data_IF_793311594675
#
_entry.id   IF_793311594675
#
_cell.length_a   1.000
_cell.length_b   1.000
_cell.length_c   1.000
_cell.angle_alpha   90.00
_cell.angle_beta   90.00
_cell.angle_gamma   90.00
#
_symmetry.space_group_name_H-M   'P 1'
#
loop_
_entity.id
_entity.type
_entity.pdbx_description
1 polymer ?
#
# COMPACT_ATOMS: atom_id res chain seq x y z
N UNK A 1 18.61 -18.28 -13.85
CA UNK A 1 18.48 -19.11 -13.09
C UNK A 1 18.79 -18.97 -11.69
N UNK A 2 20.03 -18.12 -11.14
CA UNK A 2 20.05 -17.55 -9.54
C UNK A 2 19.09 -16.82 -9.31
N UNK A 3 18.42 -15.76 -10.02
CA UNK A 3 17.98 -14.81 -9.95
C UNK A 3 16.03 -15.04 -9.69
N UNK A 4 15.81 -16.04 -10.60
CA UNK A 4 14.83 -16.38 -10.43
C UNK A 4 14.04 -17.08 -8.81
N UNK A 5 15.57 -18.26 -8.63
CA UNK A 5 15.23 -18.99 -7.65
C UNK A 5 15.08 -17.90 -6.61
N UNK A 6 16.09 -16.76 -6.16
CA UNK A 6 15.77 -15.42 -5.41
C UNK A 6 14.26 -15.04 -5.30
N UNK A 7 14.07 -14.90 -6.27
CA UNK A 7 12.23 -14.33 -6.52
C UNK A 7 11.65 -15.17 -5.97
N UNK A 8 11.24 -16.87 -6.54
CA UNK A 8 10.64 -17.69 -6.23
C UNK A 8 10.51 -17.58 -4.50
N UNK A 9 11.62 -18.06 -3.52
CA UNK A 9 12.07 -17.40 -2.34
C UNK A 9 11.68 -16.77 -1.61
N UNK A 10 11.71 -15.39 -2.49
CA UNK A 10 10.92 -14.07 -1.74
C UNK A 10 9.54 -13.96 -1.99
N UNK A 11 9.26 -14.37 -2.96
CA UNK A 11 7.52 -14.61 -3.22
C UNK A 11 7.15 -15.76 -1.66
N UNK A 12 7.57 -16.83 -2.35
CA UNK A 12 7.44 -17.85 -0.89
C UNK A 12 7.41 -17.21 0.80
N UNK A 13 8.55 -16.82 0.62
CA UNK A 13 8.61 -16.23 2.31
C UNK A 13 7.31 -15.28 2.86
N UNK A 14 7.21 -13.82 1.49
CA UNK A 14 6.07 -12.97 1.60
C UNK A 14 4.90 -13.84 1.29
N UNK A 15 4.45 -14.84 1.31
CA UNK A 15 3.35 -15.49 0.99
C UNK A 15 3.28 -16.33 2.56
N UNK A 16 4.10 -17.05 3.12
CA UNK A 16 4.14 -17.70 4.24
C UNK A 16 4.38 -16.41 5.51
N UNK A 17 4.73 -15.48 5.61
CA UNK A 17 4.48 -14.59 6.13
C UNK A 17 2.82 -13.85 6.55
N UNK A 18 2.69 -13.68 5.05
CA UNK A 18 0.80 -13.14 4.83
C UNK A 18 -0.02 -14.54 5.62
N UNK A 19 -0.10 -15.45 5.45
CA UNK A 19 -1.02 -16.63 5.99
C UNK A 19 -0.36 -16.62 7.26
N UNK A 20 0.29 -16.63 7.79
CA UNK A 20 1.28 -16.56 9.39
C UNK A 20 0.24 -15.38 10.25
N UNK A 21 0.47 -14.27 9.53
CA UNK A 21 0.10 -12.96 9.65
C UNK A 21 -1.92 -12.98 9.54
N UNK A 22 -2.46 -13.40 8.82
CA UNK A 22 -3.74 -13.35 8.26
C UNK A 22 -4.36 -14.45 9.70
N UNK A 23 -3.69 -15.56 9.71
CA UNK A 23 -3.94 -16.61 11.04
C UNK A 23 -3.92 -16.31 12.46
N UNK A 24 -2.98 -15.05 12.71
CA UNK A 24 -2.66 -14.75 14.25
C UNK A 24 -3.32 -13.77 14.09
N UNK A 25 -3.68 -12.54 12.95
CA UNK A 25 -5.13 -11.51 13.28
C UNK A 25 -6.42 -12.37 13.30
N UNK A 26 -6.67 -13.28 12.81
CA UNK A 26 -8.01 -14.69 12.90
C UNK A 26 -8.18 -14.60 14.79
N UNK A 27 -6.93 -14.81 15.25
CA UNK A 27 -6.66 -15.71 16.48
C UNK A 27 -6.57 -14.81 17.91
N UNK A 28 -6.15 -13.78 17.53
CA UNK A 28 -5.87 -12.85 18.44
C UNK A 28 -7.18 -11.85 19.16
N UNK A 29 -8.16 -11.79 17.82
CA UNK A 29 -8.77 -10.32 18.29
C UNK A 29 -10.28 -11.03 17.88
N UNK A 30 -10.74 -11.97 18.18
CA UNK A 30 -12.26 -12.41 18.06
C UNK A 30 -13.15 -11.69 18.77
N UNK A 31 -13.15 -10.87 19.41
CA UNK A 31 -13.42 -9.96 20.30
C UNK A 31 -14.06 -8.53 20.04
N UNK A 32 -13.56 -7.90 19.20
CA UNK A 32 -13.13 -6.66 18.45
C UNK A 32 -14.22 -6.13 17.28
N UNK A 33 -14.82 -7.34 16.16
CA UNK A 33 -14.94 -6.93 15.22
C UNK A 33 -14.25 -7.14 14.15
N UNK A 34 -14.33 -7.89 12.88
CA UNK A 34 -13.65 -7.73 11.81
C UNK A 34 -12.81 -6.93 11.38
N UNK A 35 -14.00 -6.02 10.87
CA UNK A 35 -13.45 -4.68 9.94
C UNK A 35 -12.61 -4.21 10.82
N UNK A 36 -12.97 -3.80 12.24
CA UNK A 36 -11.60 -2.70 12.99
C UNK A 36 -10.59 -3.72 13.05
N UNK A 37 -10.10 -4.97 13.02
CA UNK A 37 -9.37 -5.80 13.31
C UNK A 37 -8.32 -5.98 11.96
N UNK A 38 -9.15 -5.93 10.46
CA UNK A 38 -8.58 -5.89 9.01
C UNK A 38 -7.90 -4.53 9.13
N UNK A 39 -9.14 -3.55 8.77
CA UNK A 39 -8.71 -1.98 8.21
C UNK A 39 -7.70 -1.32 9.64
N UNK A 40 -7.76 -1.51 11.22
CA UNK A 40 -7.19 -0.46 11.78
C UNK A 40 -6.41 -1.59 12.49
N UNK A 41 -6.11 -2.76 12.17
CA UNK A 41 -5.28 -3.86 13.39
C UNK A 41 -5.60 -3.73 14.60
N UNK A 42 -6.79 -3.71 14.72
CA UNK A 42 -7.34 -3.70 16.57
C UNK A 42 -6.88 -2.07 17.27
N UNK A 43 -6.27 -1.13 16.72
CA UNK A 43 -5.93 -0.29 16.88
C UNK A 43 -4.39 -0.44 18.06
N UNK A 44 -4.04 -1.25 17.97
CA UNK A 44 -2.72 -1.89 18.86
C UNK A 44 -0.91 -1.67 18.43
N UNK A 45 -1.51 -1.28 17.11
CA UNK A 45 -0.18 -1.20 16.01
C UNK A 45 0.67 0.19 16.89
N UNK A 46 2.27 -0.06 17.47
CA UNK A 46 2.97 0.65 17.59
C UNK A 46 3.46 1.72 16.87
N UNK A 47 3.67 2.50 17.40
CA UNK A 47 4.51 4.23 16.44
C UNK A 47 5.54 3.64 15.66
N UNK A 48 6.19 2.86 15.98
CA UNK A 48 7.56 2.29 15.20
C UNK A 48 6.89 0.99 13.87
N UNK A 49 5.86 0.71 14.25
CA UNK A 49 5.56 -0.29 13.20
C UNK A 49 4.57 0.52 12.27
N UNK A 50 3.92 1.29 12.62
CA UNK A 50 3.08 2.71 12.29
C UNK A 50 4.24 3.27 10.93
N UNK A 51 5.07 3.53 11.50
CA UNK A 51 5.90 4.04 10.86
C UNK A 51 7.14 3.59 9.17
N UNK A 52 6.82 2.43 9.44
CA UNK A 52 7.33 0.73 9.37
C UNK A 52 6.45 0.62 7.63
N UNK A 53 5.53 0.78 8.45
CA UNK A 53 4.08 1.08 7.07
C UNK A 53 4.36 2.17 6.41
N UNK A 54 4.21 2.76 7.00
CA UNK A 54 4.47 4.66 6.30
C UNK A 54 5.59 4.49 5.54
N UNK A 55 6.93 4.01 5.61
CA UNK A 55 7.48 3.78 4.61
C UNK A 55 7.29 2.90 4.03
N UNK A 56 6.82 1.33 4.15
CA UNK A 56 6.64 0.45 3.17
C UNK A 56 5.78 0.85 2.01
N UNK A 57 4.38 1.67 2.03
CA UNK A 57 3.36 2.08 1.56
C UNK A 57 3.95 3.36 0.58
N UNK A 58 5.15 3.91 1.40
CA UNK A 58 6.38 5.15 -0.03
C UNK A 58 6.72 4.04 -0.86
N UNK A 59 7.33 3.26 -0.47
CA UNK A 59 8.16 2.33 -1.37
C UNK A 59 7.57 1.74 -2.02
N UNK A 60 6.64 1.74 -3.38
CA UNK A 60 6.10 1.33 -4.61
C UNK A 60 7.24 0.91 -5.58
N UNK A 61 6.30 0.39 -6.35
CA UNK A 61 7.39 -0.19 -7.71
C UNK A 61 7.45 1.00 -8.60
N UNK A 62 5.89 2.29 -8.43
CA UNK A 62 6.28 3.36 -8.73
C UNK A 62 7.35 4.42 -8.74
N UNK A 63 7.96 4.23 -7.56
CA UNK A 63 9.12 5.09 -6.68
C UNK A 63 10.11 4.54 -7.28
N UNK A 64 10.78 3.00 -7.39
CA UNK A 64 11.78 2.41 -7.66
C UNK A 64 11.99 2.21 -9.24
N UNK A 65 11.23 2.47 -10.09
CA UNK A 65 11.31 2.69 -11.04
C UNK A 65 11.21 3.92 -11.97
N UNK A 66 10.48 4.59 -11.76
CA UNK A 66 9.84 6.05 -11.88
C UNK A 66 11.10 7.21 -11.23
N UNK A 67 11.29 6.88 -10.33
CA UNK A 67 12.58 7.93 -9.44
C UNK A 67 13.83 7.73 -10.14
N UNK A 68 14.63 7.01 -10.75
CA UNK A 68 15.93 6.50 -11.28
C UNK A 68 15.78 6.38 -12.41
N UNK A 69 14.55 5.83 -13.51
CA UNK A 69 14.35 6.02 -14.57
C UNK A 69 14.28 7.86 -14.97
N UNK A 70 13.11 8.51 -14.01
CA UNK A 70 13.83 10.13 -14.58
C UNK A 70 14.60 10.70 -13.95
N UNK A 71 15.50 10.37 -13.14
CA UNK A 71 16.87 10.46 -13.03
C UNK A 71 18.14 10.38 -13.62
N UNK A 72 18.07 9.19 -13.99
CA UNK A 72 18.96 9.16 -15.91
C UNK A 72 18.60 9.79 -16.59
N UNK A 73 16.87 10.44 -17.41
CA UNK A 73 17.02 11.33 -18.07
C UNK A 73 17.14 12.79 -17.54
N UNK A 74 16.91 13.01 -16.54
CA UNK A 74 16.89 14.52 -16.21
C UNK A 74 18.05 14.80 -14.87
N UNK A 75 18.81 13.93 -14.56
CA UNK A 75 19.92 14.13 -14.17
C UNK A 75 20.00 13.74 -12.61
N UNK A 76 20.62 14.29 -11.45
CA UNK A 76 20.83 14.15 -10.24
C UNK A 76 19.54 15.29 -9.78
N UNK A 77 19.46 16.43 -10.12
CA UNK A 77 18.18 17.33 -10.10
C UNK A 77 16.76 16.99 -9.63
N UNK A 78 16.80 15.64 -10.14
CA UNK A 78 15.68 14.89 -10.18
C UNK A 78 15.23 14.78 -8.50
N UNK A 79 16.44 14.47 -7.56
CA UNK A 79 16.54 13.34 -5.98
C UNK A 79 16.09 15.17 -5.15
N UNK A 80 15.65 16.11 -5.42
CA UNK A 80 15.22 17.36 -5.45
C UNK A 80 13.24 16.85 -4.89
N UNK A 81 13.05 15.88 -5.97
CA UNK A 81 11.56 15.35 -5.90
C UNK A 81 11.16 14.64 -4.35
N UNK A 82 12.48 14.12 -3.99
CA UNK A 82 12.25 13.07 -2.96
C UNK A 82 12.08 13.94 -1.70
N UNK A 83 13.00 15.08 -1.52
CA UNK A 83 13.47 15.92 -0.58
C UNK A 83 11.93 16.86 0.40
N UNK A 84 11.51 16.88 -1.28
CA UNK A 84 9.91 17.56 -1.08
C UNK A 84 9.00 16.75 -0.36
N UNK A 85 8.65 15.37 -1.09
CA UNK A 85 7.70 14.27 -0.33
C UNK A 85 7.96 13.98 0.88
N UNK A 86 9.05 14.00 1.35
CA UNK A 86 9.35 13.60 2.54
C UNK A 86 9.28 15.18 3.66
N UNK A 87 9.54 16.17 3.52
CA UNK A 87 8.95 17.38 4.09
C UNK A 87 7.54 17.41 4.07
N UNK A 88 6.77 17.60 2.92
CA UNK A 88 5.12 17.28 2.91
C UNK A 88 4.72 16.04 3.53
N UNK A 89 5.38 15.04 3.47
CA UNK A 89 5.19 13.34 4.32
C UNK A 89 5.01 13.98 5.54
N UNK A 90 6.43 14.54 6.55
CA UNK A 90 6.17 14.88 7.80
C UNK A 90 5.09 16.04 7.85
N UNK A 91 4.69 17.39 7.43
CA UNK A 91 4.16 17.90 7.92
C UNK A 91 2.32 17.52 7.94
N UNK A 92 2.35 16.68 6.75
CA UNK A 92 0.61 16.25 6.31
C UNK A 92 0.28 15.39 7.53
N UNK A 93 1.64 14.33 7.90
CA UNK A 93 1.37 13.28 9.01
C UNK A 93 1.19 14.25 10.85
N UNK A 94 2.63 14.79 10.29
CA UNK A 94 2.74 15.59 11.99
C UNK A 94 1.26 16.60 11.93
N UNK A 95 0.86 17.41 11.21
CA UNK A 95 -0.03 18.16 11.73
C UNK A 95 -1.68 17.68 11.30
N UNK A 96 -2.26 16.78 10.12
CA UNK A 96 -2.85 16.54 9.99
C UNK A 96 -3.28 15.06 10.84
N UNK A 97 -2.35 14.49 11.05
CA UNK A 97 -2.18 12.69 11.10
C UNK A 97 -2.77 13.06 13.13
N UNK A 98 -2.85 13.47 13.72
CA UNK A 98 -3.00 13.54 15.28
C UNK A 98 -4.42 14.07 15.16
N UNK A 99 -4.70 14.84 14.39
CA UNK A 99 -6.12 15.17 13.86
C UNK A 99 -7.21 14.34 13.26
N UNK A 100 -6.88 13.42 12.34
CA UNK A 100 -7.33 12.56 11.60
C UNK A 100 -7.70 11.37 13.13
N UNK A 101 -6.86 11.00 13.75
CA UNK A 101 -6.59 10.08 14.79
C UNK A 101 -7.70 10.58 16.07
N UNK A 102 -7.72 11.76 16.30
CA UNK A 102 -8.22 12.22 16.98
C UNK A 102 -10.22 11.70 17.17
N UNK A 103 -10.23 12.30 15.25
CA UNK A 103 -11.86 12.10 15.07
C UNK A 103 -12.37 11.04 14.82
N UNK A 104 -11.59 10.07 14.38
CA UNK A 104 -11.68 8.46 13.81
C UNK A 104 -11.76 7.65 15.25
N UNK A 105 -10.87 8.15 15.72
CA UNK A 105 -11.53 8.03 17.47
C UNK A 105 -12.74 7.76 17.92
N UNK A 106 -13.42 9.11 17.54
CA UNK A 106 -14.56 9.69 18.34
C UNK A 106 -15.43 9.77 17.23
N UNK A 107 -15.40 8.76 16.29
CA UNK A 107 -16.60 8.89 14.92
C UNK A 107 -16.32 6.84 14.80
N UNK A 108 -15.93 6.33 15.73
CA UNK A 108 -15.56 4.99 15.15
C UNK A 108 -15.41 5.12 13.95
N UNK A 109 -15.18 5.37 12.93
CA UNK A 109 -14.74 5.44 11.09
C UNK A 109 -13.64 4.69 11.28
N UNK A 110 -13.74 3.93 10.70
CA UNK A 110 -12.71 3.04 9.84
C UNK A 110 -12.25 3.23 8.49
N UNK A 111 -13.00 3.80 7.68
CA UNK A 111 -12.23 4.60 6.24
C UNK A 111 -12.05 6.36 6.49
N UNK A 112 -11.86 6.45 5.78
CA UNK A 112 -11.60 7.97 5.29
C UNK A 112 -12.85 8.26 4.53
N UNK A 113 -13.59 7.26 3.89
CA UNK A 113 -15.28 8.02 3.53
C UNK A 113 -16.16 7.82 4.73
N UNK A 114 -15.91 6.88 5.88
CA UNK A 114 -16.44 6.94 6.98
C UNK A 114 -16.79 8.12 7.39
N UNK A 115 -15.25 9.04 7.90
CA UNK A 115 -14.93 10.34 8.12
C UNK A 115 -15.64 10.90 7.44
N UNK A 116 -16.08 11.40 6.37
CA UNK A 116 -16.26 11.77 5.43
C UNK A 116 -17.80 12.14 6.26
N UNK A 117 -18.17 10.90 5.87
CA UNK A 117 -19.65 10.65 6.49
C UNK A 117 -20.12 11.36 7.52
N UNK A 118 -19.57 11.17 8.89
CA UNK A 118 -19.45 11.61 10.08
C UNK A 118 -19.25 13.02 9.79
N UNK A 119 -18.46 14.00 9.10
CA UNK A 119 -18.48 15.07 9.09
C UNK A 119 -19.06 16.28 8.26
N UNK A 120 -19.82 15.22 7.33
CA UNK A 120 -20.61 16.42 6.28
C UNK A 120 -22.03 15.89 6.37
N UNK A 121 -22.29 14.57 6.58
CA UNK A 121 -23.93 13.80 7.03
C UNK A 121 -24.65 13.87 5.65
N UNK A 122 -23.49 13.45 4.19
CA UNK A 122 -24.26 13.73 2.94
C UNK A 122 -23.86 12.59 2.41
N UNK A 123 -24.91 12.04 1.92
CA UNK A 123 -24.69 10.31 1.58
C UNK A 123 -23.62 10.95 -0.10
N UNK A 124 -24.07 11.90 -0.81
CA UNK A 124 -23.56 12.36 -2.16
C UNK A 124 -22.08 12.72 -2.45
N UNK A 125 -21.40 13.15 -1.67
CA UNK A 125 -20.11 13.14 -0.77
C UNK A 125 -19.04 11.89 -0.74
N UNK A 126 -20.13 11.22 0.67
CA UNK A 126 -19.34 10.12 0.53
C UNK A 126 -19.11 8.76 -0.91
N UNK A 127 -20.14 9.01 -2.11
CA UNK A 127 -20.38 8.30 -3.00
C UNK A 127 -19.24 8.73 -3.96
N UNK A 128 -19.39 10.22 -4.20
CA UNK A 128 -18.30 10.80 -5.10
C UNK A 128 -16.89 10.76 -4.36
N UNK A 129 -16.71 11.04 -3.23
CA UNK A 129 -15.12 10.46 -2.71
C UNK A 129 -14.82 8.82 -3.02
N UNK A 130 -15.90 8.09 -2.56
CA UNK A 130 -15.60 6.64 -2.88
C UNK A 130 -15.39 6.07 -4.29
N UNK A 131 -16.15 7.15 -5.30
CA UNK A 131 -15.89 6.43 -6.83
C UNK A 131 -14.91 6.99 -6.97
N UNK A 132 -14.29 8.35 -6.84
CA UNK A 132 -12.89 9.00 -7.24
C UNK A 132 -11.72 8.10 -6.44
N UNK A 133 -12.05 7.30 -5.54
CA UNK A 133 -11.22 6.82 -4.69
C UNK A 133 -10.57 5.46 -5.53
N UNK A 134 -11.86 4.70 -6.05
CA UNK A 134 -11.98 3.60 -6.65
C UNK A 134 -11.03 3.61 -7.91
N UNK A 135 -11.14 5.20 -8.69
CA UNK A 135 -10.66 5.19 -10.01
C UNK A 135 -8.87 5.43 -10.05
N UNK A 136 -9.10 6.30 -8.90
CA UNK A 136 -7.34 6.19 -8.23
C UNK A 136 -6.93 5.56 -8.27
N UNK A 137 -7.59 4.89 -7.42
CA UNK A 137 -6.99 3.09 -7.27
C UNK A 137 -6.61 2.16 -8.11
N UNK A 138 -7.55 2.48 -8.49
CA UNK A 138 -7.53 1.59 -9.79
C UNK A 138 -6.24 1.75 -11.07
N UNK A 139 -5.91 3.50 -11.42
CA UNK A 139 -4.70 3.81 -12.37
C UNK A 139 -3.12 3.59 -11.62
N UNK A 140 -3.75 3.49 -10.24
CA UNK A 140 -2.20 3.09 -9.37
C UNK A 140 -2.40 1.99 -9.37
N UNK A 141 -2.99 0.83 -9.58
CA UNK A 141 -2.38 -0.36 -9.44
C UNK A 141 -2.31 -1.07 -10.71
N UNK A 142 -3.16 -0.16 -12.03
CA UNK A 142 -1.78 -0.20 -13.31
C UNK A 142 -0.75 -0.28 -13.58
N UNK A 143 -0.18 1.13 -13.13
CA UNK A 143 0.85 1.51 -12.81
C UNK A 143 1.77 0.73 -12.51
N UNK A 144 1.64 0.37 -10.72
CA UNK A 144 2.22 -0.84 -10.10
C UNK A 144 2.72 -2.24 -10.76
N UNK A 145 1.27 -2.95 -11.71
CA UNK A 145 1.33 -4.04 -11.83
C UNK A 145 2.63 -4.17 -13.37
N UNK A 146 2.08 -2.93 -14.10
CA UNK A 146 3.14 -2.39 -15.23
C UNK A 146 4.78 -2.14 -14.76
N UNK A 147 4.91 -1.80 -13.87
CA UNK A 147 6.20 -1.64 -12.97
C UNK A 147 6.76 -2.98 -12.51
N UNK A 148 6.30 -3.75 -11.90
CA UNK A 148 6.86 -5.27 -11.54
C UNK A 148 6.65 -6.20 -12.86
N UNK A 149 5.64 -5.82 -13.61
CA UNK A 149 6.23 -6.78 -14.82
C UNK A 149 7.44 -6.43 -15.39
N UNK A 150 7.95 -4.94 -15.87
CA UNK A 150 8.81 -4.86 -16.18
C UNK A 150 10.30 -4.58 -15.43
N UNK A 151 9.99 -4.68 -14.53
CA UNK A 151 11.09 -5.44 -13.23
C UNK A 151 11.74 -6.78 -13.36
N UNK A 152 10.32 -8.30 -13.77
CA UNK A 152 10.54 -8.93 -13.68
C UNK A 152 11.12 -9.31 -15.07
N UNK A 153 10.75 -8.86 -16.46
CA UNK A 153 11.17 -9.15 -17.78
C UNK A 153 12.51 -8.24 -17.66
N UNK A 154 12.56 -7.55 -17.26
CA UNK A 154 14.00 -7.01 -17.18
C UNK A 154 15.43 -7.69 -16.24
N UNK A 155 14.47 -8.69 -15.40
CA UNK A 155 15.68 -9.04 -14.40
C UNK A 155 15.86 -10.92 -14.97
N UNK A 156 14.85 -11.25 -15.51
CA UNK A 156 14.50 -12.53 -15.99
C UNK A 156 14.67 -13.07 -17.47
N UNK A 157 14.47 -12.03 -18.08
CA UNK A 157 14.29 -12.38 -19.71
C UNK A 157 13.34 -13.03 -19.95
N UNK A 158 12.05 -12.79 -19.25
CA UNK A 158 10.81 -13.31 -19.43
C UNK A 158 9.98 -12.77 -20.50
N UNK A 159 9.36 -13.21 -21.11
CA UNK A 159 8.40 -12.12 -22.09
C UNK A 159 7.40 -11.13 -21.58
N UNK A 160 6.82 -10.12 -21.23
CA UNK A 160 6.51 -9.45 -20.52
C UNK A 160 4.95 -9.41 -20.05
N UNK A 161 4.29 -11.23 -20.74
CA UNK A 161 3.11 -11.29 -20.45
C UNK A 161 3.18 -12.60 -19.89
N UNK A 162 4.35 -13.16 -19.68
CA UNK A 162 4.89 -14.31 -18.77
C UNK A 162 4.81 -13.38 -17.20
N UNK A 163 5.60 -12.17 -16.82
CA UNK A 163 6.06 -11.78 -15.81
C UNK A 163 4.96 -11.31 -15.61
N UNK A 164 3.92 -10.86 -16.21
CA UNK A 164 2.36 -9.77 -15.28
C UNK A 164 1.83 -10.89 -14.71
N UNK A 165 1.30 -11.95 -15.48
CA UNK A 165 0.89 -13.70 -14.72
C UNK A 165 1.35 -13.72 -13.82
N UNK A 166 2.56 -13.91 -13.48
CA UNK A 166 3.29 -14.38 -12.70
C UNK A 166 3.46 -13.44 -11.23
N UNK A 167 3.45 -12.17 -11.83
CA UNK A 167 3.01 -11.03 -10.63
C UNK A 167 1.79 -10.77 -9.88
N UNK A 168 0.93 -10.57 -11.15
CA UNK A 168 -0.48 -10.75 -10.79
C UNK A 168 -1.03 -12.04 -9.87
N UNK A 169 -0.50 -12.97 -10.05
CA UNK A 169 -1.09 -14.69 -9.59
C UNK A 169 -0.84 -13.91 -8.09
N UNK A 170 0.55 -13.93 -7.83
CA UNK A 170 1.16 -14.11 -6.70
C UNK A 170 0.79 -12.82 -5.64
N UNK A 171 0.31 -11.49 -6.15
CA UNK A 171 -0.41 -10.60 -5.58
C UNK A 171 -1.22 -10.84 -5.27
N UNK A 172 -2.83 -11.43 -6.08
CA UNK A 172 -3.97 -11.65 -5.88
C UNK A 172 -3.83 -12.80 -4.81
N UNK A 173 -2.79 -13.61 -5.13
CA UNK A 173 -3.07 -15.15 -3.42
C UNK A 173 -2.89 -14.22 -2.09
N UNK A 174 -1.69 -13.45 -2.88
CA UNK A 174 -1.16 -13.33 -0.84
C UNK A 174 -2.57 -12.16 -0.48
N UNK A 175 -2.74 -11.73 -1.50
CA UNK A 175 -3.83 -10.23 -0.89
C UNK A 175 -5.49 -11.18 -0.63
N UNK A 176 -5.66 -12.35 -1.29
CA UNK A 176 -6.72 -13.08 -1.27
C UNK A 176 -6.87 -13.91 0.50
N UNK A 177 -5.51 -13.96 0.89
CA UNK A 177 -5.05 -14.94 2.17
C UNK A 177 -4.55 -13.87 2.91
N UNK A 178 -3.60 -12.72 2.83
CA UNK A 178 -3.88 -11.68 4.02
C UNK A 178 -4.78 -11.09 4.62
#
# INVERSE_FOLDING_TARGET
MVVLIILILYLLINLWLGIRASRKSAKENSDKGFLSNYFVGSRSMGGVVLAMTLVATYTSASSFLGGPGLASSFGMSWSWVAGVQIGAAFLTLGVLGKKFAMISRRTNSVTINDYLRARYDSPAVVIICGVAMVIFFITQMIAQFIGGATLLQSVTGLPYWAGLLLFGAVVIIYTSVG
#
